data_IF_080637479013
#
_entry.id   IF_080637479013
#
_cell.length_a   1.000
_cell.length_b   1.000
_cell.length_c   1.000
_cell.angle_alpha   90.00
_cell.angle_beta   90.00
_cell.angle_gamma   90.00
#
_symmetry.space_group_name_H-M   'P 1'
#
loop_
_entity.id
_entity.type
_entity.pdbx_description
1 polymer ?
#
# COMPACT_ATOMS: atom_id res chain seq x y z
N UNK A 1 -3.72 -27.98 0.41
CA UNK A 1 -4.16 -26.88 1.66
C UNK A 1 -3.68 -25.52 1.49
N UNK A 2 -4.55 -24.60 1.49
CA UNK A 2 -4.27 -23.03 1.25
C UNK A 2 -4.22 -22.61 2.64
N UNK A 3 -2.94 -22.46 3.14
CA UNK A 3 -2.72 -21.71 4.43
C UNK A 3 -3.92 -20.29 4.44
N UNK A 4 -5.35 -20.26 5.11
CA UNK A 4 -5.71 -18.70 5.49
C UNK A 4 -4.72 -18.26 6.24
N UNK A 5 -4.09 -17.43 5.41
CA UNK A 5 -3.60 -16.28 6.38
C UNK A 5 -4.25 -15.81 7.08
N UNK A 6 -4.22 -15.90 8.07
CA UNK A 6 -5.01 -14.56 9.25
C UNK A 6 -4.17 -12.98 9.51
N UNK A 7 -4.96 -12.21 8.69
CA UNK A 7 -4.76 -10.94 8.71
C UNK A 7 -5.73 -10.49 10.49
N UNK A 8 -4.80 -9.47 10.72
CA UNK A 8 -5.23 -8.99 11.79
C UNK A 8 -6.32 -8.11 11.65
N UNK A 9 -6.78 -7.85 12.54
CA UNK A 9 -8.03 -6.30 12.48
C UNK A 9 -6.93 -5.03 12.55
N UNK A 10 -5.47 -5.05 13.95
CA UNK A 10 -4.88 -3.65 12.77
C UNK A 10 -4.25 -3.83 11.47
N UNK A 11 -4.16 -5.02 11.37
CA UNK A 11 -3.16 -5.40 9.44
C UNK A 11 -4.10 -4.20 8.68
N UNK A 12 -5.63 -4.63 8.47
CA UNK A 12 -6.70 -4.55 7.80
C UNK A 12 -6.67 -2.78 8.23
N UNK A 13 -7.00 -1.98 8.99
CA UNK A 13 -6.81 -0.59 8.91
C UNK A 13 -5.61 -0.05 9.03
N UNK A 14 -4.23 -0.56 8.99
CA UNK A 14 -3.09 -0.01 8.98
C UNK A 14 -2.86 0.18 7.34
N UNK A 15 -3.07 -0.85 7.08
CA UNK A 15 -3.61 -1.44 4.84
C UNK A 15 -4.95 0.04 4.49
N UNK A 16 -6.04 -0.08 4.98
CA UNK A 16 -6.87 0.75 4.63
C UNK A 16 -6.83 2.07 4.65
N UNK A 17 -6.15 2.51 5.82
CA UNK A 17 -4.82 3.93 6.20
C UNK A 17 -4.36 4.35 4.84
N UNK A 18 -3.53 3.34 4.30
CA UNK A 18 -1.80 3.47 3.79
C UNK A 18 -2.82 3.76 2.66
N UNK A 19 -4.15 3.18 1.54
CA UNK A 19 -4.89 3.28 0.64
C UNK A 19 -5.43 4.46 0.19
N UNK A 20 -6.04 4.53 1.48
CA UNK A 20 -6.46 5.95 1.26
C UNK A 20 -5.78 7.53 1.76
N UNK A 21 -4.59 7.27 2.17
CA UNK A 21 -3.05 8.27 1.56
C UNK A 21 -2.99 8.02 0.71
N UNK A 22 -2.75 7.15 -0.15
CA UNK A 22 -2.55 6.83 -1.83
C UNK A 22 -3.83 7.82 -2.40
N UNK A 23 -4.44 7.32 -2.19
CA UNK A 23 -6.07 8.23 -2.87
C UNK A 23 -6.04 9.20 -2.47
N UNK A 24 -6.03 10.29 -1.11
CA UNK A 24 -6.04 11.66 -1.14
C UNK A 24 -5.27 12.66 -1.88
N UNK A 25 -3.94 11.95 -2.04
CA UNK A 25 -2.43 12.15 -3.00
C UNK A 25 -2.98 12.48 -4.01
N UNK A 26 -3.37 10.95 -4.61
CA UNK A 26 -3.61 11.14 -6.17
C UNK A 26 -5.10 12.35 -6.78
N UNK A 27 -6.02 13.06 -5.38
CA UNK A 27 -6.92 13.75 -5.75
C UNK A 27 -6.81 14.84 -5.51
N UNK A 28 -5.47 15.58 -5.58
CA UNK A 28 -4.92 16.82 -5.78
C UNK A 28 -5.78 17.46 -6.96
N UNK A 29 -5.97 18.47 -6.94
CA UNK A 29 -7.17 19.37 -8.41
C UNK A 29 -6.04 19.18 -9.60
N UNK A 30 -4.97 19.98 -8.99
CA UNK A 30 -4.17 20.01 -10.22
C UNK A 30 -3.26 18.62 -10.83
N UNK A 31 -3.68 18.27 -12.19
CA UNK A 31 -3.15 17.17 -12.64
C UNK A 31 -1.23 17.61 -12.51
N UNK A 32 -1.16 18.20 -12.76
CA UNK A 32 0.53 18.07 -12.72
C UNK A 32 1.08 17.78 -11.51
N UNK A 33 0.36 18.92 -10.68
CA UNK A 33 0.84 18.39 -8.93
C UNK A 33 0.45 17.14 -8.10
N UNK A 34 -0.37 15.91 -8.92
CA UNK A 34 -0.66 14.60 -8.74
C UNK A 34 0.83 13.65 -8.79
N UNK A 35 0.97 12.86 -7.91
CA UNK A 35 1.88 12.00 -7.77
C UNK A 35 2.54 11.11 -9.29
N UNK A 36 3.43 11.60 -9.46
CA UNK A 36 3.24 10.28 -10.73
C UNK A 36 2.83 8.69 -10.27
N UNK A 37 2.04 8.39 -11.48
CA UNK A 37 1.43 6.86 -11.74
C UNK A 37 2.23 5.55 -11.72
N UNK A 38 3.43 5.89 -11.75
CA UNK A 38 4.17 4.98 -11.35
C UNK A 38 4.96 4.96 -9.50
N UNK A 39 4.89 5.20 -9.10
CA UNK A 39 5.33 6.15 -7.62
C UNK A 39 3.65 5.15 -6.99
N UNK A 40 2.90 5.88 -7.45
CA UNK A 40 1.68 5.41 -6.89
C UNK A 40 1.41 3.79 -7.02
N UNK A 41 1.64 3.05 -8.10
CA UNK A 41 1.19 1.77 -8.43
C UNK A 41 2.67 0.98 -7.57
N UNK A 42 3.86 1.90 -7.18
CA UNK A 42 4.74 1.26 -6.46
C UNK A 42 4.61 1.23 -4.97
N UNK A 43 4.17 2.07 -4.33
CA UNK A 43 3.27 2.09 -2.71
C UNK A 43 1.83 1.30 -3.08
N UNK A 44 1.17 0.88 -3.96
CA UNK A 44 0.11 0.59 -3.72
C UNK A 44 0.60 -1.08 -3.83
N UNK A 45 1.75 -1.22 -4.45
CA UNK A 45 2.29 -2.80 -4.81
C UNK A 45 3.18 -3.02 -3.31
N UNK A 46 3.17 -2.31 -2.64
CA UNK A 46 4.68 -2.22 -1.54
C UNK A 46 3.10 -2.80 -0.39
N UNK A 47 1.89 -1.86 0.03
CA UNK A 47 0.73 -2.32 0.74
C UNK A 47 0.17 -3.31 0.22
N UNK A 48 0.04 -3.75 -0.38
CA UNK A 48 -0.31 -5.11 -1.15
C UNK A 48 1.10 -6.39 -0.27
N UNK A 49 1.85 -6.41 -0.51
CA UNK A 49 2.96 -7.25 -0.12
C UNK A 49 3.25 -7.09 1.01
N UNK A 50 3.07 -6.08 1.87
CA UNK A 50 2.98 -6.47 3.84
C UNK A 50 1.84 -6.94 3.90
N UNK A 51 0.46 -6.73 3.40
CA UNK A 51 -0.68 -7.34 3.95
C UNK A 51 -0.96 -8.85 3.57
N UNK A 52 -0.05 -8.86 2.60
CA UNK A 52 -0.46 -10.84 1.91
C UNK A 52 1.93 -11.38 2.20
N UNK A 53 2.25 -10.87 3.11
CA UNK A 53 3.63 -11.24 3.62
C UNK A 53 4.40 -11.72 2.61
N UNK A 54 4.01 -11.27 1.32
CA UNK A 54 4.98 -11.81 0.00
C UNK A 54 6.18 -11.06 -0.01
N UNK A 55 6.24 -10.29 0.26
CA UNK A 55 7.69 -9.34 0.95
C UNK A 55 7.79 -8.91 2.16
N UNK A 56 9.58 -10.10 2.56
CA UNK A 56 9.86 -9.03 3.89
C UNK A 56 10.27 -7.65 3.36
N UNK A 57 10.37 -7.18 4.50
CA UNK A 57 10.44 -5.56 4.46
C UNK A 57 12.03 -5.18 4.39
N UNK A 58 12.48 -4.80 3.08
CA UNK A 58 13.95 -4.62 2.84
C UNK A 58 14.33 -3.12 3.27
N UNK A 59 14.70 -4.28 4.77
CA UNK A 59 15.60 -3.33 5.42
C UNK A 59 16.76 -2.72 4.84
N UNK A 60 16.44 -1.98 4.64
CA UNK A 60 18.36 -0.75 3.89
C UNK A 60 19.72 -1.50 4.93
N UNK A 61 20.19 -1.70 3.46
CA UNK A 61 21.79 -2.07 3.67
C UNK A 61 22.27 -0.50 3.63
#
# INVERSE_FOLDING_TARGET
MEAYHKVSETAVVECLTSIARVGVACSVMMPRERKDMSNVVAELSLIRDVLTETRMPRVNL
#
